data_IF_604471729962
#
_entry.id   IF_604471729962
#
_cell.length_a   1.000
_cell.length_b   1.000
_cell.length_c   1.000
_cell.angle_alpha   90.00
_cell.angle_beta   90.00
_cell.angle_gamma   90.00
#
_symmetry.space_group_name_H-M   'P 1'
#
loop_
_entity.id
_entity.type
_entity.pdbx_description
1 polymer ?
#
# COMPACT_ATOMS: atom_id res chain seq x y z
N UNK A 1 -17.04 -23.70 3.65
CA UNK A 1 -16.70 -23.20 4.28
C UNK A 1 -15.76 -24.06 5.01
N UNK A 2 -14.37 -24.40 5.46
CA UNK A 2 -13.46 -25.10 5.97
C UNK A 2 -13.51 -24.26 7.30
N UNK A 3 -13.74 -24.59 8.55
CA UNK A 3 -13.06 -23.72 9.86
C UNK A 3 -12.04 -23.47 10.25
N UNK A 4 -10.76 -22.90 9.53
CA UNK A 4 -9.54 -22.69 9.98
C UNK A 4 -9.83 -23.06 11.66
N UNK A 5 -9.22 -23.86 11.97
CA UNK A 5 -8.57 -23.71 13.44
C UNK A 5 -7.70 -22.58 13.86
N UNK A 6 -8.08 -22.15 14.76
CA UNK A 6 -7.47 -20.81 15.56
C UNK A 6 -5.60 -21.05 15.46
N UNK A 7 -4.70 -20.73 15.55
CA UNK A 7 -3.62 -20.16 16.35
C UNK A 7 -2.93 -20.70 17.25
N UNK A 8 -4.24 -20.53 18.38
CA UNK A 8 -4.30 -21.39 19.29
C UNK A 8 -4.63 -22.69 19.52
N UNK A 9 -5.68 -23.05 19.07
CA UNK A 9 -5.92 -24.46 18.56
C UNK A 9 -5.10 -24.98 17.72
N UNK A 10 -4.07 -24.62 17.12
CA UNK A 10 -3.37 -24.95 16.48
C UNK A 10 -2.01 -25.87 17.14
N UNK A 11 -1.79 -25.13 18.07
CA UNK A 11 -0.49 -24.89 18.86
C UNK A 11 -0.68 -26.15 19.98
N UNK A 12 -2.17 -25.59 20.32
CA UNK A 12 -2.68 -26.73 21.54
C UNK A 12 -2.73 -27.99 21.04
N UNK A 13 -3.12 -28.42 19.83
CA UNK A 13 -3.28 -29.63 19.67
C UNK A 13 -1.53 -29.96 19.55
N UNK A 14 -0.77 -29.01 18.90
CA UNK A 14 0.83 -29.87 18.95
C UNK A 14 1.18 -30.01 20.20
N UNK A 15 1.04 -29.35 20.81
CA UNK A 15 1.57 -29.53 22.32
C UNK A 15 1.21 -30.95 23.04
N UNK A 16 -0.22 -31.25 22.74
CA UNK A 16 -0.80 -32.16 23.27
C UNK A 16 -0.29 -33.92 22.30
N UNK A 17 0.56 -33.69 21.25
CA UNK A 17 0.91 -34.51 20.00
C UNK A 17 2.29 -34.74 20.92
N UNK A 18 3.09 -33.43 21.20
CA UNK A 18 4.23 -33.74 21.56
C UNK A 18 4.44 -34.15 22.61
N UNK A 19 3.87 -33.48 24.17
CA UNK A 19 3.65 -34.52 25.16
C UNK A 19 3.23 -35.93 25.24
N UNK A 20 2.47 -36.40 24.17
CA UNK A 20 2.11 -37.44 24.17
C UNK A 20 3.62 -38.47 23.71
N UNK A 21 4.26 -38.16 22.38
CA UNK A 21 5.32 -38.77 22.03
C UNK A 21 6.37 -38.78 22.79
N UNK A 22 6.57 -37.79 23.80
CA UNK A 22 7.07 -37.78 24.79
C UNK A 22 7.29 -38.71 25.82
N UNK A 23 6.19 -38.65 26.45
CA UNK A 23 5.62 -39.67 27.60
C UNK A 23 5.26 -40.78 26.84
N UNK A 24 5.42 -41.53 25.46
CA UNK A 24 5.61 -43.04 24.69
C UNK A 24 7.01 -43.51 24.75
N UNK A 25 7.74 -42.27 24.34
CA UNK A 25 9.05 -42.20 24.38
C UNK A 25 9.84 -42.68 25.83
N UNK A 26 9.78 -42.13 26.50
CA UNK A 26 9.74 -41.95 28.16
C UNK A 26 9.66 -43.71 28.98
N UNK A 27 8.13 -44.06 28.46
CA UNK A 27 8.20 -45.35 29.25
C UNK A 27 8.42 -46.47 28.49
N UNK A 28 8.88 -46.18 27.11
CA UNK A 28 9.76 -47.19 26.42
C UNK A 28 10.87 -47.61 27.05
N UNK A 29 11.73 -45.97 26.97
CA UNK A 29 12.71 -46.03 27.89
C UNK A 29 13.25 -46.82 29.09
N UNK A 30 12.30 -46.47 30.14
CA UNK A 30 12.25 -46.62 31.60
C UNK A 30 11.74 -48.02 31.69
N UNK A 31 10.96 -48.71 30.36
CA UNK A 31 10.67 -50.34 30.85
C UNK A 31 11.93 -50.86 29.99
N UNK A 32 12.43 -50.64 29.50
CA UNK A 32 13.98 -51.37 29.31
C UNK A 32 15.32 -51.25 29.95
N UNK A 33 14.90 -50.17 30.39
CA UNK A 33 16.36 -49.81 31.73
C UNK A 33 16.26 -50.00 32.76
N UNK A 34 14.91 -50.04 33.38
CA UNK A 34 14.45 -50.37 34.68
C UNK A 34 13.92 -51.64 34.51
N UNK A 35 14.26 -52.63 33.91
CA UNK A 35 13.97 -53.93 33.47
C UNK A 35 13.50 -54.80 34.94
N UNK A 36 15.11 -54.94 35.95
CA UNK A 36 15.27 -55.37 37.21
C UNK A 36 14.36 -55.04 38.21
N UNK A 37 14.07 -53.75 38.21
CA UNK A 37 12.89 -53.18 39.30
C UNK A 37 11.54 -53.59 38.81
N UNK A 38 11.35 -53.57 37.49
CA UNK A 38 10.17 -54.33 37.17
C UNK A 38 9.29 -55.31 37.73
N UNK A 39 10.43 -56.65 37.48
CA UNK A 39 10.47 -58.01 37.89
C UNK A 39 10.20 -58.22 39.18
N UNK A 40 10.46 -57.21 40.53
CA UNK A 40 10.36 -57.00 41.58
C UNK A 40 8.91 -56.86 42.11
N UNK A 41 8.32 -55.95 40.79
CA UNK A 41 6.72 -55.33 41.39
C UNK A 41 6.51 -55.17 39.89
N UNK A 42 5.84 -55.64 39.25
CA UNK A 42 5.28 -55.25 37.77
C UNK A 42 4.14 -54.30 37.78
N UNK A 43 3.30 -54.33 38.91
CA UNK A 43 2.23 -53.51 38.87
C UNK A 43 2.17 -52.40 39.41
N UNK A 44 3.07 -52.05 40.49
CA UNK A 44 4.01 -51.22 40.82
C UNK A 44 4.21 -50.18 40.24
N UNK A 45 5.19 -50.79 39.12
CA UNK A 45 5.92 -50.12 38.42
C UNK A 45 5.55 -49.16 37.34
N UNK A 46 4.37 -50.30 36.61
CA UNK A 46 3.70 -49.79 35.33
C UNK A 46 2.64 -48.49 36.10
N UNK A 47 2.03 -48.70 37.27
CA UNK A 47 1.44 -47.46 37.99
C UNK A 47 2.15 -46.62 38.10
N UNK A 48 3.23 -46.53 38.82
CA UNK A 48 4.34 -45.38 38.82
C UNK A 48 4.38 -44.44 37.22
N UNK A 49 4.97 -45.50 36.47
CA UNK A 49 5.61 -44.72 35.16
C UNK A 49 4.34 -44.15 34.89
N UNK A 50 2.55 -44.99 34.44
CA UNK A 50 1.68 -44.13 34.28
C UNK A 50 1.11 -42.78 34.62
N UNK A 51 1.01 -43.05 36.22
CA UNK A 51 1.33 -41.57 36.85
C UNK A 51 1.90 -40.55 36.35
N UNK A 52 3.14 -40.50 36.63
CA UNK A 52 4.30 -39.73 35.95
C UNK A 52 4.17 -39.24 34.90
N UNK A 53 3.69 -40.07 33.84
CA UNK A 53 3.24 -39.59 32.26
C UNK A 53 2.24 -38.63 32.28
N UNK A 54 1.62 -39.23 32.85
CA UNK A 54 -0.04 -38.57 33.45
C UNK A 54 0.13 -37.65 34.04
N UNK A 55 0.91 -37.20 35.09
CA UNK A 55 0.95 -35.74 35.62
C UNK A 55 2.10 -35.17 34.77
N UNK A 56 3.27 -35.51 33.97
CA UNK A 56 3.66 -34.60 33.30
C UNK A 56 3.44 -33.96 31.74
N UNK A 57 1.93 -34.84 31.33
CA UNK A 57 0.65 -34.39 30.46
C UNK A 57 0.18 -33.26 30.41
N UNK A 58 -0.25 -33.68 31.72
CA UNK A 58 -1.48 -32.69 32.42
C UNK A 58 -0.63 -31.05 33.12
N UNK A 59 0.82 -31.34 33.53
CA UNK A 59 1.47 -30.14 33.64
C UNK A 59 1.67 -29.31 32.47
N UNK A 60 1.79 -30.21 31.60
CA UNK A 60 2.06 -29.11 30.07
C UNK A 60 0.97 -28.47 29.23
N UNK A 61 -0.30 -29.03 29.55
CA UNK A 61 -1.52 -28.71 29.68
C UNK A 61 -2.02 -27.76 30.65
N UNK A 62 -1.60 -27.42 31.52
CA UNK A 62 -2.13 -26.66 32.95
C UNK A 62 -1.56 -25.11 32.26
N UNK A 63 -0.66 -25.30 31.79
CA UNK A 63 0.02 -23.48 31.76
C UNK A 63 0.07 -22.78 30.40
N UNK A 64 -0.39 -23.97 29.58
CA UNK A 64 -0.66 -23.93 27.82
C UNK A 64 -1.61 -22.26 27.65
N UNK A 65 -2.79 -22.85 28.12
CA UNK A 65 -4.35 -21.45 27.47
C UNK A 65 -3.37 -20.09 28.57
N UNK A 66 -3.00 -19.76 29.81
CA UNK A 66 -2.60 -19.05 30.33
C UNK A 66 -1.57 -18.23 29.30
N UNK A 67 -0.86 -18.86 29.29
CA UNK A 67 0.89 -18.25 27.97
C UNK A 67 0.09 -17.89 26.59
N UNK A 68 -0.79 -18.73 25.68
CA UNK A 68 -1.40 -18.74 24.93
C UNK A 68 -2.24 -17.08 24.95
N UNK A 69 -2.68 -16.97 25.81
CA UNK A 69 -3.24 -15.59 26.20
C UNK A 69 -3.19 -14.17 26.55
N UNK A 70 -1.53 -15.03 26.96
CA UNK A 70 -0.72 -13.73 27.37
C UNK A 70 0.22 -13.37 26.45
N UNK A 71 0.46 -14.33 25.59
CA UNK A 71 0.95 -13.70 24.51
C UNK A 71 -0.19 -13.17 23.14
N UNK A 72 -0.79 -13.04 23.29
CA UNK A 72 -2.22 -12.84 22.60
C UNK A 72 -2.30 -13.74 20.59
N UNK A 73 -2.03 -14.40 20.98
CA UNK A 73 -1.67 -15.14 19.68
C UNK A 73 -2.40 -15.44 18.96
N UNK A 74 -3.80 -15.61 19.03
CA UNK A 74 -4.76 -15.59 18.16
C UNK A 74 -4.81 -13.69 17.05
N UNK A 75 -4.81 -13.28 17.88
CA UNK A 75 -4.80 -11.42 17.56
C UNK A 75 -3.54 -11.32 16.53
N UNK A 76 -2.24 -11.60 17.18
CA UNK A 76 -1.34 -11.14 16.05
C UNK A 76 -1.53 -12.57 15.21
N UNK A 77 -1.72 -13.44 14.87
CA UNK A 77 -2.14 -14.41 13.51
C UNK A 77 -3.22 -13.45 12.83
N UNK A 78 -4.29 -13.52 13.58
CA UNK A 78 -5.18 -12.52 12.58
C UNK A 78 -4.55 -11.05 11.85
N UNK A 79 -3.48 -10.31 12.79
CA UNK A 79 -2.88 -9.24 12.04
C UNK A 79 -2.25 -9.57 11.17
N UNK A 80 -1.40 -11.00 10.98
CA UNK A 80 -0.73 -11.32 9.70
C UNK A 80 -1.50 -12.05 8.74
N UNK A 81 -2.49 -12.37 8.98
CA UNK A 81 -3.45 -12.98 8.14
C UNK A 81 -3.82 -11.75 7.11
N UNK A 82 -4.70 -10.71 7.69
CA UNK A 82 -4.66 -9.75 6.99
C UNK A 82 -3.79 -9.25 6.63
N UNK A 83 -2.27 -9.27 7.41
CA UNK A 83 -1.43 -8.43 6.56
C UNK A 83 -1.38 -8.42 4.80
N UNK A 84 -1.37 -10.47 5.17
CA UNK A 84 -0.84 -10.98 3.98
C UNK A 84 -2.33 -11.50 2.68
N UNK A 85 -3.61 -11.07 3.50
CA UNK A 85 -4.53 -10.74 2.44
C UNK A 85 -4.51 -9.67 1.74
N UNK A 86 -4.45 -8.39 2.21
CA UNK A 86 -4.49 -7.18 1.86
C UNK A 86 -2.86 -6.45 1.46
N UNK A 87 -2.01 -7.05 1.89
CA UNK A 87 -0.74 -6.58 1.10
C UNK A 87 0.20 -7.31 0.31
N UNK A 88 -1.01 -6.91 -1.46
CA UNK A 88 -0.56 -7.72 -2.57
C UNK A 88 1.08 -7.72 -2.68
N UNK A 89 1.75 -8.87 -2.02
CA UNK A 89 3.12 -8.69 -2.01
C UNK A 89 3.09 -10.42 -3.11
N UNK A 90 4.05 -10.77 -4.18
CA UNK A 90 4.30 -11.91 -4.30
C UNK A 90 4.63 -12.87 -3.13
N UNK A 91 4.80 -12.46 -2.03
CA UNK A 91 5.82 -13.06 -0.88
C UNK A 91 4.92 -12.54 0.10
N UNK A 92 4.74 -13.06 1.33
CA UNK A 92 4.11 -13.10 2.52
C UNK A 92 5.13 -12.04 3.22
N UNK A 93 5.16 -10.93 3.68
CA UNK A 93 6.04 -9.89 4.30
C UNK A 93 6.39 -10.53 5.85
N UNK A 94 7.85 -10.15 5.37
CA UNK A 94 8.59 -10.49 6.92
C UNK A 94 9.86 -9.73 7.10
N UNK A 95 10.02 -8.73 8.66
CA UNK A 95 10.89 -8.58 8.34
C UNK A 95 11.64 -8.05 8.26
N UNK A 96 12.69 -7.44 7.45
CA UNK A 96 14.39 -7.67 6.83
C UNK A 96 15.22 -8.08 7.24
N UNK A 97 15.14 -6.86 9.01
CA UNK A 97 16.24 -7.20 9.98
C UNK A 97 16.70 -5.46 10.07
N UNK A 98 16.11 -4.90 8.73
CA UNK A 98 16.77 -3.15 8.51
C UNK A 98 15.68 -2.67 9.02
N UNK A 99 15.70 -1.63 9.92
CA UNK A 99 14.83 -0.78 10.55
C UNK A 99 14.50 -0.06 9.51
N UNK A 100 15.11 0.83 8.52
CA UNK A 100 14.90 1.52 7.65
C UNK A 100 14.44 1.45 6.44
N UNK A 101 14.50 -0.13 5.98
CA UNK A 101 13.86 -0.99 4.33
C UNK A 101 12.18 -1.25 5.08
N UNK A 102 12.28 -1.98 6.50
CA UNK A 102 10.79 -1.76 7.14
C UNK A 102 10.25 -0.65 6.95
N UNK A 103 10.32 0.37 7.42
CA UNK A 103 9.51 1.48 7.84
C UNK A 103 9.72 2.16 6.04
N UNK A 104 10.24 2.14 5.33
CA UNK A 104 10.32 2.87 4.00
C UNK A 104 8.92 1.91 3.21
N UNK A 105 8.85 0.30 3.01
CA UNK A 105 7.62 -0.46 2.88
C UNK A 105 6.44 -0.32 3.34
N UNK A 106 6.36 0.13 4.89
CA UNK A 106 5.22 0.77 5.33
C UNK A 106 4.36 2.26 4.89
N UNK A 107 5.51 2.93 4.73
CA UNK A 107 5.49 4.50 4.37
C UNK A 107 4.82 4.31 2.95
N UNK A 108 5.63 3.51 1.89
CA UNK A 108 5.03 3.64 0.59
C UNK A 108 3.45 3.61 0.20
N UNK A 109 2.60 2.82 0.80
CA UNK A 109 0.92 3.22 0.57
C UNK A 109 0.58 4.44 0.89
N UNK A 110 1.32 5.26 1.78
CA UNK A 110 0.90 6.51 1.65
C UNK A 110 1.64 7.62 0.96
N UNK A 111 3.12 6.97 0.83
CA UNK A 111 3.15 8.10 -0.67
C UNK A 111 2.90 7.51 -1.74
N UNK A 112 2.21 6.47 -2.18
CA UNK A 112 1.85 6.17 -3.41
C UNK A 112 0.44 6.88 -3.30
N UNK A 113 -0.50 6.96 -2.64
CA UNK A 113 -1.64 7.69 -2.26
C UNK A 113 -1.34 8.93 -2.71
N UNK A 114 -0.61 10.01 -2.25
CA UNK A 114 -0.17 10.70 -2.32
C UNK A 114 0.02 11.17 -3.80
N UNK A 115 1.08 11.04 -4.04
CA UNK A 115 1.30 10.53 -5.68
C UNK A 115 0.08 10.97 -6.28
N UNK A 116 -0.53 9.89 -6.58
CA UNK A 116 -1.67 9.47 -7.17
C UNK A 116 -2.54 10.45 -6.82
N UNK A 117 -2.66 11.33 -6.04
CA UNK A 117 -3.28 12.59 -5.72
C UNK A 117 -2.80 13.83 -6.45
N UNK A 118 -1.59 14.37 -6.21
CA UNK A 118 -0.59 15.08 -6.72
C UNK A 118 -1.04 14.87 -8.62
N UNK A 119 -0.52 14.08 -8.66
CA UNK A 119 -0.89 13.37 -10.93
C UNK A 119 -1.73 13.59 -10.93
N UNK A 120 -2.95 13.38 -10.22
CA UNK A 120 -4.53 13.62 -10.46
C UNK A 120 -4.76 15.36 -10.65
N UNK A 121 -4.03 16.34 -9.57
CA UNK A 121 -4.73 17.48 -9.35
C UNK A 121 -4.00 18.22 -10.19
N UNK A 122 -2.50 18.03 -10.75
CA UNK A 122 -1.78 18.47 -11.69
C UNK A 122 -2.56 18.34 -13.26
N UNK A 123 -3.11 17.27 -13.79
CA UNK A 123 -3.72 16.67 -14.78
C UNK A 123 -4.79 17.87 -14.92
N UNK A 124 -5.93 17.72 -13.58
CA UNK A 124 -7.15 18.59 -13.50
C UNK A 124 -6.45 20.29 -13.89
N UNK A 125 -5.43 20.59 -13.44
CA UNK A 125 -4.64 21.96 -13.53
C UNK A 125 -5.14 21.93 -14.94
N UNK A 126 -3.74 21.12 -15.76
CA UNK A 126 -3.65 21.21 -17.01
C UNK A 126 -4.96 20.92 -17.52
N UNK A 127 -5.70 20.18 -17.73
CA UNK A 127 -7.40 20.21 -18.39
C UNK A 127 -7.74 21.63 -18.27
N UNK A 128 -7.37 22.60 -17.18
CA UNK A 128 -8.44 23.88 -17.28
C UNK A 128 -7.16 25.04 -17.61
N UNK A 129 -6.13 24.38 -17.89
CA UNK A 129 -5.29 25.80 -18.69
C UNK A 129 -5.19 25.70 -19.98
N UNK A 130 -4.64 24.12 -20.74
CA UNK A 130 -5.26 24.13 -22.02
C UNK A 130 -6.47 24.90 -22.67
N UNK A 131 -7.67 25.27 -22.69
CA UNK A 131 -8.50 25.70 -23.43
C UNK A 131 -8.28 27.53 -23.06
N UNK A 132 -8.02 27.97 -21.63
CA UNK A 132 -7.66 29.17 -21.51
C UNK A 132 -6.10 29.93 -22.70
N UNK A 133 -5.81 28.70 -22.49
CA UNK A 133 -4.03 29.00 -23.57
C UNK A 133 -4.44 28.83 -24.86
N UNK A 134 -5.55 28.34 -25.09
CA UNK A 134 -5.89 28.56 -26.66
C UNK A 134 -7.41 29.30 -27.03
N UNK A 135 -7.54 30.11 -26.10
CA UNK A 135 -8.72 31.40 -25.59
C UNK A 135 -7.77 32.43 -26.31
N UNK A 136 -6.77 32.54 -25.56
CA UNK A 136 -5.82 33.91 -25.36
C UNK A 136 -4.72 33.17 -26.70
N UNK A 137 -4.58 32.94 -27.50
CA UNK A 137 -4.06 32.79 -28.86
C UNK A 137 -5.16 33.15 -30.14
N UNK A 138 -6.01 32.66 -29.63
CA UNK A 138 -7.14 32.96 -30.71
C UNK A 138 -7.37 34.76 -30.32
N UNK A 139 -7.06 35.14 -29.53
CA UNK A 139 -7.64 36.48 -29.01
C UNK A 139 -5.98 37.34 -29.68
N UNK A 140 -4.81 36.76 -29.49
CA UNK A 140 -3.69 37.44 -30.08
C UNK A 140 -3.98 37.12 -31.49
N UNK A 141 -4.24 36.71 -32.17
CA UNK A 141 -4.51 36.62 -33.74
C UNK A 141 -5.58 37.47 -34.26
N UNK A 142 -6.52 37.41 -33.42
CA UNK A 142 -7.57 38.53 -33.71
C UNK A 142 -7.07 39.74 -33.88
N UNK A 143 -6.53 40.79 -32.70
CA UNK A 143 -6.07 41.54 -32.31
C UNK A 143 -5.13 41.99 -33.57
N UNK A 144 -4.34 41.21 -33.85
CA UNK A 144 -2.96 41.15 -34.74
C UNK A 144 -3.71 41.59 -36.02
N UNK A 145 -4.69 40.57 -36.65
CA UNK A 145 -5.33 41.18 -37.47
C UNK A 145 -6.19 42.50 -37.84
N UNK A 146 -7.23 42.93 -36.67
CA UNK A 146 -7.58 44.10 -36.59
C UNK A 146 -6.59 44.94 -36.60
N UNK A 147 -5.14 44.85 -35.91
CA UNK A 147 -3.96 46.38 -36.19
C UNK A 147 -3.53 46.22 -37.80
N UNK A 148 -3.35 45.49 -37.87
CA UNK A 148 -2.95 44.85 -39.85
C UNK A 148 -4.14 46.12 -40.71
N UNK A 149 -5.62 45.02 -40.11
CA UNK A 149 -6.36 46.25 -41.27
C UNK A 149 -6.37 47.91 -40.43
N UNK A 150 -6.02 48.04 -39.64
CA UNK A 150 -6.21 49.83 -39.26
C UNK A 150 -4.52 49.97 -39.43
N UNK A 151 -4.01 49.92 -39.62
CA UNK A 151 -2.22 50.12 -40.94
C UNK A 151 -2.70 50.28 -42.04
N UNK A 152 -3.33 49.09 -42.92
CA UNK A 152 -3.85 49.37 -43.68
C UNK A 152 -4.96 50.41 -44.81
N UNK A 153 -6.00 50.62 -44.05
CA UNK A 153 -7.05 51.62 -43.67
C UNK A 153 -6.13 52.91 -43.31
N UNK A 154 -5.27 52.87 -42.28
CA UNK A 154 -4.56 54.51 -42.23
C UNK A 154 -3.52 54.68 -43.13
N UNK A 155 -2.68 53.99 -43.98
CA UNK A 155 -2.44 54.04 -45.39
C UNK A 155 -2.98 54.66 -46.31
N UNK A 156 -4.25 54.23 -46.51
CA UNK A 156 -5.56 54.48 -47.89
C UNK A 156 -5.99 55.91 -47.09
N UNK A 157 -6.31 56.60 -45.87
CA UNK A 157 -6.16 57.54 -45.62
C UNK A 157 -5.18 59.10 -45.88
N UNK A 158 -4.07 58.43 -45.71
CA UNK A 158 -2.70 58.99 -46.07
C UNK A 158 -2.62 59.58 -47.37
N UNK A 159 -2.56 58.02 -48.18
CA UNK A 159 -3.04 58.74 -49.50
C UNK A 159 -4.16 59.22 -50.44
N UNK A 160 -5.47 59.33 -49.61
CA UNK A 160 -6.57 59.66 -50.31
C UNK A 160 -6.30 61.51 -49.71
N UNK A 161 -6.05 61.40 -48.22
CA UNK A 161 -5.30 62.88 -48.33
C UNK A 161 -4.76 63.97 -48.69
N UNK A 162 -3.18 63.19 -49.52
CA UNK A 162 -2.30 63.82 -50.29
C UNK A 162 -2.98 64.14 -51.43
N UNK A 163 -3.70 62.63 -52.50
CA UNK A 163 -4.47 63.37 -53.26
C UNK A 163 -5.50 64.26 -53.55
N UNK A 164 -6.72 64.59 -52.28
CA UNK A 164 -7.23 65.61 -52.06
C UNK A 164 -6.31 66.96 -51.80
N UNK A 165 -5.18 67.29 -50.85
CA UNK A 165 -4.39 68.65 -51.34
C UNK A 165 -3.80 68.56 -52.64
N UNK A 166 -3.63 67.47 -53.34
CA UNK A 166 -3.04 68.00 -54.67
C UNK A 166 -4.30 68.04 -55.29
N UNK A 167 -5.50 67.82 -55.36
CA UNK A 167 -6.45 68.28 -56.26
C UNK A 167 -6.34 69.41 -55.84
N UNK A 168 -6.46 69.96 -54.37
CA UNK A 168 -7.07 71.51 -54.10
C UNK A 168 -6.08 72.68 -54.64
N UNK A 169 -4.68 72.07 -54.86
CA UNK A 169 -3.43 73.12 -55.29
C UNK A 169 -3.61 73.09 -56.54
N UNK A 170 -4.06 71.98 -57.46
CA UNK A 170 -4.27 72.06 -58.96
C UNK A 170 -5.78 73.24 -59.52
N UNK A 171 -6.80 73.47 -58.26
CA UNK A 171 -8.23 74.15 -58.31
C UNK A 171 -7.59 75.62 -58.05
N UNK A 172 -6.26 76.06 -57.29
CA UNK A 172 -5.91 77.00 -56.74
C UNK A 172 -5.07 77.81 -58.35
N UNK A 173 -4.84 76.68 -59.08
CA UNK A 173 -3.54 77.34 -60.33
C UNK A 173 -4.89 77.86 -61.55
N UNK A 174 -6.29 77.42 -61.26
CA UNK A 174 -7.23 77.91 -62.68
C UNK A 174 -8.02 79.14 -61.87
N UNK A 175 -8.22 79.53 -60.91
CA UNK A 175 -8.95 81.15 -61.22
C UNK A 175 -9.07 81.63 -61.90
N UNK A 176 -9.63 82.42 -62.60
CA UNK A 176 -9.67 82.96 -63.78
C UNK A 176 -9.69 84.53 -62.66
N UNK A 177 -8.75 85.45 -63.50
CA UNK A 177 -8.69 87.02 -62.89
C UNK A 177 -10.20 87.69 -63.46
#
# INVERSE_FOLDING_TARGET
MTSSRSAEDKITIATSKISKALGTYFEKTVNNTCSKVKQKDEEWFQQTVTELVQEFQQRCEEGLPSLLREYSVNDKASQLEYANENLRFSRSWCPSGDPEKDIRAHLYVVEKEHLDDLCKRTSDLQRKLRPRLAELKREDYRLRDESTKLQVLLKQLCTTLATVQSADNHFCVHRPR
#
